data_IF_361288479334
#
_entry.id   IF_361288479334
#
_cell.length_a   1.000
_cell.length_b   1.000
_cell.length_c   1.000
_cell.angle_alpha   90.00
_cell.angle_beta   90.00
_cell.angle_gamma   90.00
#
_symmetry.space_group_name_H-M   'P 1'
#
loop_
_entity.id
_entity.type
_entity.pdbx_description
1 polymer ?
#
# COMPACT_ATOMS: atom_id res chain seq x y z
N UNK A 1 5.07 23.31 21.41
CA UNK A 1 6.47 23.19 20.42
C UNK A 1 6.29 21.95 20.21
N UNK A 2 6.69 21.51 18.90
CA UNK A 2 6.55 20.18 18.05
C UNK A 2 7.99 18.97 18.95
N UNK A 3 7.49 18.09 19.12
CA UNK A 3 8.70 17.12 19.66
C UNK A 3 8.89 16.29 18.70
N UNK A 4 9.87 15.90 18.10
CA UNK A 4 9.83 14.74 17.09
C UNK A 4 9.83 12.97 18.25
N UNK A 5 9.07 12.45 17.57
CA UNK A 5 9.31 11.23 18.19
C UNK A 5 10.19 10.01 17.51
N UNK A 6 11.08 9.64 18.15
CA UNK A 6 12.59 9.00 17.25
C UNK A 6 13.10 9.88 16.75
N UNK A 7 14.11 8.99 16.16
CA UNK A 7 14.82 9.59 14.77
C UNK A 7 14.00 9.33 13.56
N UNK A 8 14.86 9.65 12.17
CA UNK A 8 14.02 10.17 10.86
C UNK A 8 14.16 8.61 10.47
N UNK A 9 13.18 8.31 9.61
CA UNK A 9 13.39 6.51 9.08
C UNK A 9 13.30 7.25 7.76
N UNK A 10 14.75 6.38 7.17
CA UNK A 10 15.58 6.89 5.90
C UNK A 10 15.51 6.21 4.97
N UNK A 11 15.34 5.68 4.05
CA UNK A 11 15.25 5.38 2.96
C UNK A 11 16.98 4.40 2.92
N UNK A 12 16.78 2.78 2.23
CA UNK A 12 17.47 2.23 2.08
C UNK A 12 18.45 2.11 0.98
N UNK A 13 18.27 3.41 0.02
CA UNK A 13 19.11 3.54 -1.50
C UNK A 13 18.92 4.41 -1.88
N UNK A 14 19.95 4.95 -2.67
CA UNK A 14 19.55 5.94 -3.52
C UNK A 14 18.59 5.91 -4.97
N UNK A 15 17.59 6.68 -4.82
CA UNK A 15 16.80 6.84 -6.05
C UNK A 15 15.00 5.88 -6.29
N UNK A 16 14.92 5.01 -4.71
CA UNK A 16 14.03 4.67 -4.37
C UNK A 16 12.84 5.37 -4.04
N UNK A 17 13.47 6.74 -3.95
CA UNK A 17 12.21 7.65 -3.62
C UNK A 17 10.77 6.89 -2.46
N UNK A 18 11.81 6.70 -1.37
CA UNK A 18 11.24 6.44 -0.14
C UNK A 18 10.37 7.75 1.14
N UNK A 19 9.60 7.36 0.81
CA UNK A 19 8.71 8.41 1.53
C UNK A 19 7.42 9.08 0.08
N UNK A 20 7.76 8.05 -0.98
CA UNK A 20 6.58 8.88 -2.22
C UNK A 20 5.31 8.78 -1.22
N UNK A 21 4.69 7.68 -0.41
CA UNK A 21 3.69 7.71 -0.32
C UNK A 21 3.62 7.63 1.37
N UNK A 22 3.27 8.15 2.29
CA UNK A 22 3.46 7.83 3.80
C UNK A 22 1.72 7.88 4.38
N UNK A 23 1.54 7.13 5.40
CA UNK A 23 0.11 6.58 6.18
C UNK A 23 0.50 6.60 7.50
N UNK A 24 -0.08 6.98 8.15
CA UNK A 24 -0.38 6.73 9.68
C UNK A 24 -1.48 6.20 10.56
N UNK A 25 -1.77 5.25 11.06
CA UNK A 25 -2.46 4.58 11.80
C UNK A 25 -3.36 5.77 12.88
N UNK A 26 -4.40 5.79 13.19
CA UNK A 26 -5.18 6.94 13.70
C UNK A 26 -4.61 7.49 15.37
N UNK A 27 -3.74 6.32 16.01
CA UNK A 27 -3.50 6.62 17.02
C UNK A 27 -1.64 7.49 16.84
N UNK A 28 -1.74 7.45 15.43
CA UNK A 28 -0.01 7.66 15.51
C UNK A 28 1.26 6.77 15.83
N UNK A 29 0.90 5.66 16.18
CA UNK A 29 1.69 4.67 16.76
C UNK A 29 2.25 3.69 15.42
N UNK A 30 1.70 3.91 14.04
CA UNK A 30 2.24 2.81 12.76
C UNK A 30 2.37 3.84 11.95
N UNK A 31 2.99 3.69 11.31
CA UNK A 31 3.71 4.61 9.84
C UNK A 31 3.72 3.31 8.82
N UNK A 32 3.32 3.58 7.49
CA UNK A 32 3.33 3.06 6.07
C UNK A 32 4.57 3.79 5.50
N UNK A 33 5.00 3.12 4.75
CA UNK A 33 5.88 4.25 3.32
C UNK A 33 6.35 3.68 2.81
N UNK A 34 5.91 3.86 1.65
CA UNK A 34 5.88 3.34 0.15
C UNK A 34 7.58 4.18 -0.77
N UNK A 35 8.02 3.18 -1.33
CA UNK A 35 9.13 3.63 -2.26
C UNK A 35 9.24 3.12 -3.33
N UNK A 36 8.14 3.71 -4.71
CA UNK A 36 7.93 3.56 -5.26
C UNK A 36 8.99 3.18 -6.63
N UNK A 37 10.04 3.16 -6.39
CA UNK A 37 11.70 2.77 -7.32
C UNK A 37 12.52 1.56 -6.50
N UNK A 38 11.94 1.50 -5.56
CA UNK A 38 12.80 0.52 -5.38
C UNK A 38 13.23 -1.45 -5.99
N UNK A 39 14.47 -1.31 -5.67
CA UNK A 39 14.64 -2.18 -7.24
C UNK A 39 14.73 -3.34 -5.87
N UNK A 40 14.70 -4.07 -4.83
CA UNK A 40 15.10 -5.27 -3.93
C UNK A 40 14.40 -6.67 -4.88
N UNK A 41 13.57 -6.16 -5.29
CA UNK A 41 12.66 -7.25 -5.90
C UNK A 41 12.47 -7.44 -7.52
N UNK A 42 13.23 -7.02 -8.17
CA UNK A 42 13.49 -6.37 -9.96
C UNK A 42 13.04 -4.78 -9.88
N UNK A 43 14.04 -4.62 -11.30
CA UNK A 43 14.25 -3.06 -11.21
C UNK A 43 12.98 -2.36 -11.39
N UNK A 44 12.72 -1.29 -10.20
CA UNK A 44 11.57 -0.96 -10.12
C UNK A 44 10.31 -1.53 -9.50
N UNK A 45 10.21 -2.44 -9.01
CA UNK A 45 9.29 -3.16 -7.92
C UNK A 45 8.76 -2.40 -7.48
N UNK A 46 9.28 -1.92 -6.26
CA UNK A 46 9.09 -0.53 -5.11
C UNK A 46 8.80 -1.66 -4.30
N UNK A 47 8.30 -0.96 -3.03
CA UNK A 47 8.32 -1.54 -1.85
C UNK A 47 7.86 -0.66 -1.08
N UNK A 48 6.51 -1.05 0.39
CA UNK A 48 6.80 -0.95 1.30
C UNK A 48 7.02 -1.40 2.75
N UNK A 49 7.33 -0.25 3.63
CA UNK A 49 8.09 -0.47 4.73
C UNK A 49 7.03 -0.35 5.95
N UNK A 50 6.50 -0.61 6.72
CA UNK A 50 5.80 -0.59 7.95
C UNK A 50 6.50 -0.31 8.99
N UNK A 51 6.39 1.01 10.34
CA UNK A 51 7.12 0.86 11.61
C UNK A 51 6.28 1.23 12.40
N UNK A 52 6.36 0.39 13.52
CA UNK A 52 5.44 0.94 14.80
C UNK A 52 6.21 1.70 15.93
N UNK A 53 5.94 2.36 16.51
CA UNK A 53 6.43 3.11 17.40
C UNK A 53 6.78 2.30 18.87
N UNK A 54 7.82 2.11 19.31
CA UNK A 54 7.84 1.24 20.21
C UNK A 54 8.80 2.55 21.66
N UNK A 55 7.96 2.67 22.55
CA UNK A 55 8.44 3.32 23.47
C UNK A 55 9.95 2.51 24.65
N UNK A 56 9.40 1.32 24.79
CA UNK A 56 10.36 0.56 25.71
C UNK A 56 11.62 0.54 24.66
N UNK A 57 12.32 0.83 23.78
CA UNK A 57 13.22 0.86 23.24
C UNK A 57 14.20 2.24 23.95
N UNK A 58 15.89 2.56 24.16
CA UNK A 58 16.66 3.17 24.72
C UNK A 58 17.52 3.71 23.69
N UNK A 59 17.40 4.87 22.86
CA UNK A 59 16.24 5.68 22.98
C UNK A 59 14.58 5.15 22.17
N UNK A 60 13.33 5.77 22.58
CA UNK A 60 12.26 5.33 22.01
C UNK A 60 12.32 5.45 20.56
N UNK A 61 11.84 4.21 19.79
CA UNK A 61 12.28 4.25 18.23
C UNK A 61 11.30 3.58 17.50
N UNK A 62 11.34 4.28 15.79
CA UNK A 62 10.29 3.58 15.07
C UNK A 62 11.12 1.71 14.68
N UNK A 63 10.42 0.90 14.97
CA UNK A 63 10.43 -0.34 14.87
C UNK A 63 9.58 -0.98 14.00
N UNK A 64 10.17 -1.60 13.04
CA UNK A 64 10.11 -2.27 11.24
C UNK A 64 9.25 -3.38 12.08
N UNK A 65 7.40 -3.55 11.54
CA UNK A 65 6.75 -4.16 11.91
C UNK A 65 6.73 -5.07 10.35
N UNK A 66 7.56 -6.17 10.98
CA UNK A 66 7.35 -7.40 10.07
C UNK A 66 8.56 -6.99 8.82
N UNK A 67 8.72 -7.94 7.77
CA UNK A 67 9.69 -8.15 6.78
C UNK A 67 9.25 -6.48 5.91
N UNK A 68 9.87 -6.31 4.48
CA UNK A 68 9.54 -5.27 3.60
C UNK A 68 7.93 -6.15 2.85
N UNK A 69 7.61 -5.54 2.19
CA UNK A 69 6.53 -5.68 1.48
C UNK A 69 6.59 -5.20 -0.30
N UNK A 70 7.49 -6.41 -0.60
CA UNK A 70 8.08 -6.00 -2.19
C UNK A 70 6.95 -6.01 -3.06
N UNK A 71 6.93 -4.84 -4.07
CA UNK A 71 6.68 -5.40 -5.48
C UNK A 71 6.49 -6.88 -6.25
N UNK A 72 5.89 -7.18 -7.12
CA UNK A 72 6.09 -8.67 -7.15
C UNK A 72 7.24 -9.05 -8.21
N UNK A 73 7.27 -8.10 -8.75
CA UNK A 73 8.10 -7.96 -10.75
C UNK A 73 8.78 -6.46 -10.81
N UNK A 74 9.52 -6.60 -11.72
CA UNK A 74 10.25 -5.31 -12.61
C UNK A 74 9.22 -4.48 -12.70
N UNK A 75 9.39 -3.71 -12.39
CA UNK A 75 8.36 -2.13 -12.64
C UNK A 75 6.60 -2.53 -12.45
N UNK A 76 6.98 -2.76 -11.09
CA UNK A 76 5.74 -3.34 -10.21
C UNK A 76 5.10 -2.12 -10.16
N UNK A 77 6.24 -0.72 -9.46
CA UNK A 77 6.49 0.60 -9.14
C UNK A 77 4.65 0.20 -7.93
N UNK A 78 5.27 -0.80 -6.61
CA UNK A 78 4.98 -1.03 -5.70
C UNK A 78 5.44 0.52 -4.32
N UNK A 79 4.13 0.80 -3.78
CA UNK A 79 4.06 2.39 -2.95
C UNK A 79 3.47 3.31 -2.77
N UNK A 80 2.21 3.43 -3.64
CA UNK A 80 1.13 4.13 -2.99
C UNK A 80 -0.09 3.44 -1.57
N UNK A 81 0.53 4.07 -0.91
CA UNK A 81 -0.17 3.35 0.61
C UNK A 81 -1.33 4.31 1.17
N UNK A 82 -2.26 3.12 2.26
CA UNK A 82 -3.33 3.88 3.03
C UNK A 82 -3.52 2.66 4.47
N UNK A 83 -3.05 3.17 5.51
CA UNK A 83 -3.48 2.22 6.52
C UNK A 83 -5.21 2.04 7.30
N UNK A 84 -5.16 1.34 7.51
CA UNK A 84 -6.35 1.22 8.60
C UNK A 84 -5.83 2.08 10.09
N UNK A 85 -6.76 2.37 10.44
CA UNK A 85 -7.00 3.13 11.64
C UNK A 85 -6.18 2.10 12.97
N UNK A 86 -6.25 0.89 12.87
CA UNK A 86 -5.31 0.71 14.25
C UNK A 86 -4.12 -0.28 13.03
N UNK A 87 -3.68 0.61 11.90
CA UNK A 87 -2.20 0.61 11.77
C UNK A 87 -2.39 -1.41 11.32
N UNK A 88 -3.11 -2.14 11.25
CA UNK A 88 -2.78 -3.24 11.05
C UNK A 88 -3.33 -4.23 9.37
N UNK A 89 -3.75 -3.49 8.82
CA UNK A 89 -4.30 -3.43 7.18
C UNK A 89 -4.03 -2.57 6.63
N UNK A 90 -2.98 -2.60 5.34
CA UNK A 90 -2.17 -1.98 4.34
C UNK A 90 -3.15 -2.39 2.86
N UNK A 91 -3.27 -0.92 2.75
CA UNK A 91 -3.94 -1.13 0.98
C UNK A 91 -2.45 -0.10 0.34
N UNK A 92 -2.13 -1.11 -0.79
CA UNK A 92 -0.80 -0.94 -1.39
C UNK A 92 -1.45 -1.14 -3.22
N UNK A 93 -1.17 0.50 -3.57
CA UNK A 93 -1.34 0.44 -4.87
C UNK A 93 0.03 0.78 -5.85
N UNK A 94 -0.09 -0.26 -7.32
CA UNK A 94 1.35 -0.75 -8.06
C UNK A 94 0.31 -0.44 -9.26
N UNK A 95 0.68 1.34 -9.20
CA UNK A 95 0.06 2.40 -10.92
C UNK A 95 1.59 1.22 -11.68
N UNK A 96 0.74 1.34 -13.18
CA UNK A 96 1.28 0.62 -14.30
C UNK A 96 2.59 1.73 -14.54
N UNK A 97 3.86 0.92 -14.91
CA UNK A 97 4.91 1.66 -15.86
C UNK A 97 4.64 2.54 -17.34
N UNK A 98 4.80 3.67 -17.31
CA UNK A 98 4.64 4.33 -18.61
C UNK A 98 3.20 4.11 -19.56
N UNK A 99 2.55 3.27 -18.53
CA UNK A 99 0.57 3.50 -18.93
C UNK A 99 0.52 1.76 -19.59
N UNK A 100 1.47 1.18 -19.99
CA UNK A 100 0.77 -0.25 -20.28
C UNK A 100 0.91 -1.27 -20.21
N UNK A 101 0.30 -0.95 -18.15
CA UNK A 101 -0.38 -1.81 -17.57
C UNK A 101 -1.74 -1.40 -17.32
N UNK A 102 -2.74 -2.00 -16.55
CA UNK A 102 -3.92 -1.58 -16.13
C UNK A 102 -3.39 -1.13 -14.73
N UNK A 103 -2.30 -1.45 -14.01
CA UNK A 103 -1.92 -1.13 -12.62
C UNK A 103 -2.92 -2.72 -11.52
N UNK A 104 -2.70 -2.45 -10.66
CA UNK A 104 -3.13 -2.90 -9.65
C UNK A 104 -3.55 -2.03 -8.44
N UNK A 105 -3.95 -2.89 -7.12
CA UNK A 105 -3.69 -2.75 -5.65
C UNK A 105 -3.60 -4.02 -4.57
N UNK A 106 -3.02 -3.90 -3.58
CA UNK A 106 -3.05 -5.37 -3.05
C UNK A 106 -2.99 -4.92 -1.55
N UNK A 107 -4.24 -5.43 -0.88
CA UNK A 107 -3.65 -4.83 0.45
C UNK A 107 -3.44 -6.19 1.19
N UNK A 108 -2.49 -5.95 2.18
CA UNK A 108 -2.22 -6.94 3.34
C UNK A 108 -2.35 -6.52 4.96
N UNK A 109 -3.07 -7.61 5.39
CA UNK A 109 -3.10 -7.85 6.85
C UNK A 109 -1.65 -8.06 7.62
N UNK A 110 -1.30 -7.65 8.41
CA UNK A 110 -0.50 -8.10 9.53
C UNK A 110 -1.10 -9.22 10.59
N UNK A 111 -0.08 -10.46 10.45
CA UNK A 111 -0.49 -11.42 11.23
C UNK A 111 0.55 -12.07 12.00
N UNK A 112 0.62 -11.96 13.07
CA UNK A 112 1.71 -12.16 14.06
C UNK A 112 1.54 -13.73 14.46
N UNK A 113 1.07 -14.34 14.12
CA UNK A 113 1.03 -15.82 14.02
C UNK A 113 1.33 -16.72 12.89
N UNK A 114 2.31 -15.59 12.02
CA UNK A 114 3.46 -16.32 11.38
C UNK A 114 4.99 -15.96 12.21
N UNK A 115 5.94 -17.25 11.53
CA UNK A 115 7.16 -17.19 12.19
C UNK A 115 8.18 -16.95 10.95
N UNK A 116 8.96 -15.90 10.96
CA UNK A 116 8.69 -14.62 11.35
C UNK A 116 6.99 -14.17 11.28
N UNK A 117 6.15 -13.18 12.33
CA UNK A 117 5.23 -12.32 12.44
C UNK A 117 5.30 -11.44 10.55
N UNK A 118 4.66 -11.33 10.01
CA UNK A 118 4.25 -11.37 8.71
C UNK A 118 3.04 -10.24 8.08
N UNK A 119 3.27 -9.55 7.14
CA UNK A 119 2.18 -8.89 6.20
C UNK A 119 1.69 -10.14 5.10
N UNK A 120 0.36 -10.23 4.90
CA UNK A 120 0.09 -11.64 4.18
C UNK A 120 -0.92 -11.07 3.65
N UNK A 121 -1.25 -11.19 2.51
CA UNK A 121 -1.95 -10.69 1.63
C UNK A 121 -3.53 -10.86 1.78
N UNK A 122 -4.45 -9.88 1.97
CA UNK A 122 -5.69 -10.26 1.86
C UNK A 122 -6.66 -10.13 0.75
N UNK A 123 -7.27 -11.55 0.16
CA UNK A 123 -7.50 -11.81 -0.91
C UNK A 123 -6.98 -12.00 -2.15
N UNK A 124 -7.54 -11.74 -3.43
CA UNK A 124 -6.73 -11.64 -4.43
C UNK A 124 -6.27 -10.43 -4.99
N UNK A 125 -5.20 -10.02 -6.11
CA UNK A 125 -5.10 -8.33 -6.46
C UNK A 125 -6.35 -8.22 -7.09
N UNK A 126 -6.56 -6.52 -7.25
CA UNK A 126 -7.68 -5.97 -7.50
C UNK A 126 -7.59 -5.20 -8.53
N UNK A 127 -7.13 -5.60 -9.93
CA UNK A 127 -6.99 -5.09 -10.96
C UNK A 127 -7.55 -3.88 -11.85
N UNK A 128 -6.63 -3.35 -12.31
CA UNK A 128 -7.01 -2.37 -13.32
C UNK A 128 -7.64 -2.33 -14.68
N UNK A 129 -8.32 -2.01 -15.36
CA UNK A 129 -9.58 -1.95 -15.88
C UNK A 129 -9.14 -2.50 -17.77
N UNK A 130 -8.41 -1.40 -17.92
CA UNK A 130 -7.45 -1.07 -19.03
C UNK A 130 -6.10 -0.29 -19.13
N UNK A 131 -5.23 -1.01 -19.78
CA UNK A 131 -3.72 -0.12 -19.81
C UNK A 131 -3.81 1.18 -20.14
N UNK A 132 -2.96 1.86 -19.39
CA UNK A 132 -3.01 3.05 -19.64
C UNK A 132 -4.38 3.65 -18.31
N UNK A 133 -4.88 2.94 -18.09
CA UNK A 133 -5.61 3.61 -16.74
C UNK A 133 -5.20 3.96 -15.02
N UNK A 134 -4.08 3.76 -15.01
CA UNK A 134 -2.96 4.40 -13.80
C UNK A 134 -4.03 3.85 -12.78
N UNK A 135 -4.66 2.52 -12.72
CA UNK A 135 -5.29 1.73 -11.48
C UNK A 135 -4.25 1.84 -10.13
N UNK A 136 -4.44 2.37 -9.09
CA UNK A 136 -3.51 1.81 -7.61
C UNK A 136 -2.68 3.10 -7.94
N UNK A 137 -3.18 4.30 -8.81
CA UNK A 137 -2.35 5.95 -8.60
C UNK A 137 -2.32 6.26 -6.83
N UNK A 138 -3.40 6.07 -6.83
CA UNK A 138 -3.97 6.48 -5.15
C UNK A 138 -5.04 5.58 -4.85
N UNK A 139 -4.67 5.26 -3.45
CA UNK A 139 -5.59 4.34 -2.57
C UNK A 139 -6.13 5.12 -1.30
N UNK A 140 -7.75 4.71 -0.35
CA UNK A 140 -7.88 5.03 0.53
C UNK A 140 -8.51 4.03 1.01
N UNK A 141 -8.26 3.49 2.12
CA UNK A 141 -8.20 2.37 2.73
C UNK A 141 -9.52 2.67 4.19
N UNK A 142 -10.51 2.39 4.28
CA UNK A 142 -11.25 2.41 5.36
C UNK A 142 -10.54 2.16 6.78
N UNK A 143 -11.07 2.90 7.23
CA UNK A 143 -10.67 2.81 9.25
C UNK A 143 -10.94 0.80 9.86
N UNK A 144 -11.76 0.30 9.24
CA UNK A 144 -11.91 -1.38 9.74
C UNK A 144 -11.02 -1.91 8.89
N UNK A 145 -10.23 -1.46 7.81
CA UNK A 145 -9.26 -1.94 6.79
C UNK A 145 -10.22 -3.01 6.03
N UNK A 146 -11.64 -2.83 5.69
CA UNK A 146 -12.50 -3.73 4.76
C UNK A 146 -12.73 -2.86 3.65
N UNK A 147 -12.70 -1.53 3.52
CA UNK A 147 -13.25 -0.70 2.33
C UNK A 147 -12.08 -0.20 1.90
N UNK A 148 -11.91 -0.49 0.54
CA UNK A 148 -10.84 0.45 -0.47
C UNK A 148 -11.22 1.55 -1.77
N UNK A 149 -10.99 2.37 -1.65
CA UNK A 149 -11.15 2.98 -2.89
C UNK A 149 -9.98 3.19 -3.78
N UNK A 150 -10.07 3.15 -4.94
CA UNK A 150 -9.00 3.17 -6.19
C UNK A 150 -8.93 4.31 -6.94
N UNK A 151 -8.23 5.28 -6.72
CA UNK A 151 -8.20 5.98 -8.03
C UNK A 151 -7.31 5.61 -9.65
N UNK A 152 -7.64 5.90 -10.42
CA UNK A 152 -7.46 5.36 -11.82
C UNK A 152 -7.41 6.52 -12.77
N UNK A 153 -6.22 7.59 -12.98
CA UNK A 153 -6.80 8.83 -13.56
C UNK A 153 -6.33 9.00 -14.33
N UNK A 154 -5.95 8.12 -15.09
CA UNK A 154 -5.85 7.98 -17.07
C UNK A 154 -7.39 6.98 -17.61
N UNK A 155 -7.99 6.94 -16.75
CA UNK A 155 -9.06 6.00 -17.14
C UNK A 155 -10.31 6.67 -18.03
N UNK A 156 -10.95 6.26 -19.29
CA UNK A 156 -11.58 6.50 -20.50
C UNK A 156 -12.30 6.33 -20.58
N UNK A 157 -13.35 5.50 -19.31
CA UNK A 157 -14.90 5.58 -19.16
C UNK A 157 -15.90 6.92 -19.53
N UNK A 158 -15.27 7.92 -19.16
CA UNK A 158 -16.16 9.08 -19.30
C UNK A 158 -15.19 9.98 -20.14
N UNK A 159 -14.53 9.81 -21.17
CA UNK A 159 -13.46 10.73 -22.24
C UNK A 159 -11.75 10.71 -21.98
N UNK A 160 -11.55 10.99 -22.96
CA UNK A 160 -9.92 10.68 -22.63
C UNK A 160 -9.70 11.25 -21.52
N UNK A 161 -8.68 9.96 -20.92
CA UNK A 161 -7.77 10.53 -19.32
C UNK A 161 -8.73 11.18 -18.41
N UNK A 162 -10.12 10.57 -18.57
CA UNK A 162 -11.54 11.76 -17.65
C UNK A 162 -10.72 11.15 -16.11
N UNK A 163 -10.51 9.51 -15.93
CA UNK A 163 -10.48 9.00 -14.68
C UNK A 163 -11.56 8.62 -14.04
N UNK A 164 -11.37 7.95 -13.15
CA UNK A 164 -12.13 7.47 -12.28
C UNK A 164 -11.74 6.56 -10.99
N UNK A 165 -12.48 6.51 -10.46
CA UNK A 165 -12.54 6.01 -8.71
C UNK A 165 -13.31 4.72 -8.63
N UNK A 166 -12.73 3.90 -8.31
CA UNK A 166 -13.45 2.21 -7.94
C UNK A 166 -13.43 1.94 -6.44
N UNK A 167 -14.64 1.63 -5.93
CA UNK A 167 -14.63 1.10 -4.49
C UNK A 167 -15.36 -0.10 -3.92
N UNK A 168 -14.19 -0.92 -3.73
CA UNK A 168 -14.12 -2.26 -3.10
C UNK A 168 -14.80 -2.86 -1.66
N UNK A 169 -15.05 -3.50 -1.34
CA UNK A 169 -15.07 -4.36 0.00
C UNK A 169 -15.15 -5.95 -0.44
N UNK A 170 -14.52 -6.30 0.77
CA UNK A 170 -13.93 -7.21 1.33
C UNK A 170 -14.89 -7.91 1.76
N UNK A 171 -15.21 -8.83 1.20
CA UNK A 171 -16.15 -10.18 1.15
C UNK A 171 -15.73 -11.48 1.94
N UNK A 172 -15.72 -12.02 3.18
CA UNK A 172 -15.47 -12.58 3.74
C UNK A 172 -16.21 -14.02 3.28
N UNK A 173 -17.74 -14.03 2.98
CA UNK A 173 -18.50 -14.83 2.61
C UNK A 173 -18.21 -15.72 1.14
N UNK A 174 -16.80 -15.16 0.83
CA UNK A 174 -16.57 -15.46 -0.67
C UNK A 174 -16.01 -16.83 -0.86
N UNK A 175 -15.85 -18.04 -1.63
CA UNK A 175 -15.03 -18.77 -1.71
C UNK A 175 -14.03 -18.77 -2.83
N UNK A 176 -12.19 -18.01 -2.77
CA UNK A 176 -12.07 -17.56 -1.49
C UNK A 176 -12.61 -16.42 -1.02
N UNK A 177 -12.81 -15.94 -0.13
CA UNK A 177 -12.92 -14.77 0.56
C UNK A 177 -12.07 -13.41 -1.05
N UNK A 178 -13.05 -12.67 -1.04
CA UNK A 178 -12.56 -11.22 -2.39
C UNK A 178 -12.97 -9.94 -1.99
N UNK A 179 -12.59 -9.22 -3.20
CA UNK A 179 -12.84 -8.04 -3.29
C UNK A 179 -14.04 -7.88 -3.66
N UNK A 180 -14.71 -6.87 -3.85
CA UNK A 180 -16.06 -6.63 -4.25
C UNK A 180 -16.21 -5.58 -4.61
N UNK A 181 -16.36 -4.85 -6.00
CA UNK A 181 -17.02 -3.48 -5.89
C UNK A 181 -18.12 -3.60 -5.59
N UNK A 182 -18.56 -2.26 -4.89
CA UNK A 182 -19.24 -1.57 -4.82
C UNK A 182 -19.73 -0.20 -5.62
N UNK A 183 -21.01 -0.33 -6.31
CA UNK A 183 -21.50 0.72 -7.09
C UNK A 183 -21.35 -0.47 -8.54
N UNK A 184 -22.43 0.01 -9.48
CA UNK A 184 -22.10 0.30 -11.13
C UNK A 184 -22.15 1.35 -12.07
#
# INVERSE_FOLDING_TARGET
SWVQLGLDIDGEARGDFSGWSVSLSSDGSTVAIGALENDDNGARSGHVRVYQYDENTSPSSWVQLGLDIDGVAEGDFSGSVSLSSDGRTVAIGNPPNLGIGSGHVRVYQYNENTIPASWVQLGLDIDGEAGGDLSGWSVSLSSDGRTVAIGAGGNDGNGTDSGHVRVFHYDENTSPSSWVQLGL
#
